data_IF_865414910482
#
_entry.id   IF_865414910482
#
_cell.length_a   1.000
_cell.length_b   1.000
_cell.length_c   1.000
_cell.angle_alpha   90.00
_cell.angle_beta   90.00
_cell.angle_gamma   90.00
#
_symmetry.space_group_name_H-M   'P 1'
#
loop_
_entity.id
_entity.type
_entity.pdbx_description
1 polymer ?
#
# COMPACT_ATOMS: atom_id res chain seq x y z
N UNK A 1 2.19 10.85 7.66
CA UNK A 1 1.13 9.68 7.77
C UNK A 1 2.29 8.66 7.87
N UNK A 2 1.86 7.28 8.24
CA UNK A 2 2.89 6.09 8.33
C UNK A 2 2.44 5.55 7.06
N UNK A 3 3.12 4.85 6.63
CA UNK A 3 2.13 4.03 5.58
C UNK A 3 3.47 2.59 5.12
N UNK A 4 2.50 1.83 4.87
CA UNK A 4 3.63 0.46 4.34
C UNK A 4 3.90 1.09 2.43
N UNK A 5 5.18 0.83 2.33
CA UNK A 5 5.53 1.44 0.99
C UNK A 5 6.61 0.38 0.40
N UNK A 6 6.35 0.37 -0.68
CA UNK A 6 7.35 -1.06 -1.97
C UNK A 6 7.75 -0.27 -2.83
N UNK A 7 8.92 0.23 -3.45
CA UNK A 7 9.34 0.80 -5.06
C UNK A 7 9.69 -0.45 -6.02
N UNK A 8 9.97 -1.08 -5.28
CA UNK A 8 10.39 -2.36 -6.15
C UNK A 8 9.66 -3.75 -6.16
N UNK A 9 9.90 -5.05 -7.06
CA UNK A 9 8.68 -5.94 -7.05
C UNK A 9 9.72 -6.69 -5.69
N UNK A 10 9.17 -8.06 -5.24
CA UNK A 10 9.97 -8.65 -4.14
C UNK A 10 9.25 -9.91 -3.28
N UNK A 11 10.13 -10.25 -2.56
CA UNK A 11 9.71 -10.98 -1.33
C UNK A 11 8.82 -9.98 -0.22
N UNK A 12 7.70 -10.29 -0.15
CA UNK A 12 7.30 -8.58 1.53
C UNK A 12 8.23 -8.26 2.08
N UNK A 13 9.34 -9.28 2.87
CA UNK A 13 9.92 -9.04 4.03
C UNK A 13 11.25 -8.43 3.57
N UNK A 14 11.38 -8.44 2.41
CA UNK A 14 12.44 -7.95 2.08
C UNK A 14 12.20 -6.54 0.80
N UNK A 15 11.10 -6.08 0.77
CA UNK A 15 10.25 -5.00 -0.48
C UNK A 15 9.64 -3.99 0.59
N UNK A 16 8.83 -5.01 1.85
CA UNK A 16 7.76 -3.72 2.00
C UNK A 16 8.48 -2.73 3.64
N UNK A 17 8.45 -1.71 3.52
CA UNK A 17 9.05 -0.66 4.16
C UNK A 17 8.43 0.34 5.10
N UNK A 18 8.28 0.49 6.40
CA UNK A 18 7.37 1.07 7.05
C UNK A 18 7.70 2.77 7.02
N UNK A 19 7.23 3.83 6.51
CA UNK A 19 7.42 5.20 6.11
C UNK A 19 6.27 6.02 6.44
N UNK A 20 7.57 7.43 6.91
CA UNK A 20 6.92 8.22 7.13
C UNK A 20 6.15 8.90 5.56
N UNK A 21 5.14 8.97 4.95
CA UNK A 21 4.69 10.00 3.91
C UNK A 21 3.68 11.12 3.84
N UNK A 22 4.29 11.74 3.38
CA UNK A 22 3.31 13.07 3.01
C UNK A 22 1.54 12.63 3.40
N UNK A 23 0.25 13.62 4.24
CA UNK A 23 -0.47 13.53 4.34
C UNK A 23 -1.24 13.51 2.96
N UNK A 24 -1.85 12.76 2.16
CA UNK A 24 -2.97 13.38 1.01
C UNK A 24 -3.99 14.46 0.97
N UNK A 25 -4.27 15.29 0.39
CA UNK A 25 -4.97 16.75 0.43
C UNK A 25 -6.23 16.18 -0.72
N UNK A 26 -7.32 15.77 -0.10
CA UNK A 26 -9.03 15.45 -1.00
C UNK A 26 -8.93 15.95 -1.84
N UNK A 27 -9.49 15.94 -3.14
CA UNK A 27 -10.20 17.00 -4.12
C UNK A 27 -11.41 17.71 -3.74
N UNK A 28 -12.30 18.10 -4.88
CA UNK A 28 -13.73 18.76 -4.37
C UNK A 28 -15.03 17.07 -4.04
N UNK A 29 -14.54 16.87 -4.63
CA UNK A 29 -15.18 15.07 -4.75
C UNK A 29 -14.71 14.15 -4.01
N UNK A 30 -13.61 13.92 -2.96
CA UNK A 30 -12.82 12.99 -2.48
C UNK A 30 -13.16 12.66 -1.22
N UNK A 31 -12.40 12.24 -0.22
CA UNK A 31 -12.70 12.41 1.40
C UNK A 31 -11.33 11.62 2.02
N UNK A 32 -11.21 12.10 2.99
CA UNK A 32 -10.03 11.69 3.68
C UNK A 32 -10.51 10.80 4.80
N UNK A 33 -9.93 9.61 4.78
CA UNK A 33 -10.36 8.81 5.68
C UNK A 33 -9.25 8.13 6.74
N UNK A 34 -9.19 8.26 7.67
CA UNK A 34 -8.16 7.76 9.04
C UNK A 34 -8.61 6.60 8.77
N UNK A 35 -7.26 5.42 8.61
CA UNK A 35 -7.69 4.16 8.74
C UNK A 35 -7.58 3.56 9.76
N UNK A 36 -8.42 2.54 10.88
CA UNK A 36 -8.01 2.37 12.59
C UNK A 36 -7.48 0.78 11.82
N UNK A 37 -8.01 0.14 11.02
CA UNK A 37 -7.47 -1.10 10.33
C UNK A 37 -7.70 -1.60 9.06
N UNK A 38 -6.95 -2.11 8.46
CA UNK A 38 -7.42 -2.91 7.16
C UNK A 38 -7.18 -4.30 6.70
N UNK A 39 -7.51 -5.27 6.24
CA UNK A 39 -6.99 -6.60 6.17
C UNK A 39 -6.28 -7.19 5.44
N UNK A 40 -5.66 -8.44 5.34
CA UNK A 40 -4.66 -8.44 4.27
C UNK A 40 -5.22 -9.71 3.36
N UNK A 41 -5.21 -9.27 2.51
CA UNK A 41 -5.52 -10.47 1.48
C UNK A 41 -4.76 -10.55 0.29
N UNK A 42 -5.08 -11.75 -0.70
CA UNK A 42 -4.33 -12.61 -1.54
C UNK A 42 -3.46 -11.41 -2.55
N UNK A 43 -4.10 -10.50 -3.04
CA UNK A 43 -4.29 -9.58 -4.10
C UNK A 43 -3.00 -8.62 -3.27
N UNK A 44 -2.71 -8.50 -1.93
CA UNK A 44 -2.10 -7.75 -1.63
C UNK A 44 -0.71 -8.48 -1.87
N UNK A 45 -0.27 -9.59 -1.34
CA UNK A 45 0.74 -10.50 -1.90
C UNK A 45 0.98 -10.11 -3.38
N UNK A 46 0.10 -10.76 -3.77
CA UNK A 46 0.19 -10.77 -6.01
C UNK A 46 1.17 -9.02 -6.45
N UNK A 47 0.70 -8.03 -5.90
CA UNK A 47 0.82 -6.67 -6.33
C UNK A 47 2.50 -6.43 -5.69
N UNK A 48 2.60 -7.13 -4.36
CA UNK A 48 4.11 -6.48 -3.94
C UNK A 48 5.28 -7.98 -4.13
N UNK A 49 4.19 -9.17 -5.19
CA UNK A 49 5.52 -9.71 -5.95
C UNK A 49 5.72 -9.09 -6.93
N UNK A 50 4.92 -8.32 -7.93
CA UNK A 50 4.32 -8.20 -9.22
C UNK A 50 4.32 -9.60 -9.97
N UNK A 51 4.05 -10.88 -8.88
CA UNK A 51 3.06 -12.13 -9.98
C UNK A 51 2.08 -12.46 -9.11
N UNK A 52 1.05 -13.49 -9.76
CA UNK A 52 0.64 -13.37 -11.00
C UNK A 52 0.43 -11.41 -11.52
N UNK A 53 0.53 -11.21 -12.76
CA UNK A 53 0.12 -10.05 -13.65
C UNK A 53 -1.41 -10.32 -13.22
N UNK A 54 -2.35 -9.49 -11.86
CA UNK A 54 -3.54 -8.79 -11.56
C UNK A 54 -3.70 -7.62 -11.90
N UNK A 55 -5.15 -8.22 -13.27
CA UNK A 55 -5.29 -6.63 -14.02
C UNK A 55 -6.50 -6.12 -13.33
#
# INVERSE_FOLDING_TARGET
MKAIVYTKYGPPDDVLELKEVEKPTPKDDEVLVEVHASSVNFNNLANVKGKPLVA
#
